data_IF_709022057342
#
_entry.id   IF_709022057342
#
_cell.length_a   1.000
_cell.length_b   1.000
_cell.length_c   1.000
_cell.angle_alpha   90.00
_cell.angle_beta   90.00
_cell.angle_gamma   90.00
#
_symmetry.space_group_name_H-M   'P 1'
#
loop_
_entity.id
_entity.type
_entity.pdbx_description
1 polymer ?
#
# COMPACT_ATOMS: atom_id res chain seq x y z
N UNK A 1 -6.25 -5.00 -5.92
CA UNK A 1 -7.50 -4.38 -6.24
C UNK A 1 -7.32 -3.00 -5.46
N UNK A 2 -7.42 -1.95 -6.50
CA UNK A 2 -7.15 -0.19 -5.76
C UNK A 2 -8.33 -0.42 -5.22
N UNK A 3 -8.70 1.10 -3.84
CA UNK A 3 -9.99 1.52 -3.62
C UNK A 3 -9.48 3.17 -3.38
N UNK A 4 -10.74 3.87 -3.42
CA UNK A 4 -9.93 5.00 -2.63
C UNK A 4 -9.78 4.60 -1.32
N UNK A 5 -9.04 5.93 -0.97
CA UNK A 5 -8.39 5.97 0.26
C UNK A 5 -9.90 6.31 1.49
N UNK A 6 -10.53 7.26 0.85
CA UNK A 6 -11.79 7.67 1.72
C UNK A 6 -12.85 6.47 1.81
N UNK A 7 -13.22 5.93 0.93
CA UNK A 7 -13.97 4.78 0.99
C UNK A 7 -13.00 4.07 2.23
N UNK A 8 -11.99 3.54 2.26
CA UNK A 8 -11.36 2.37 2.92
C UNK A 8 -11.73 3.32 4.22
N UNK A 9 -11.08 4.58 5.07
CA UNK A 9 -11.06 4.94 5.58
C UNK A 9 -12.38 5.30 6.59
N UNK A 10 -13.93 5.62 5.83
CA UNK A 10 -15.02 5.55 5.89
C UNK A 10 -15.27 4.45 6.41
N UNK A 11 -15.16 3.43 5.76
CA UNK A 11 -15.51 2.02 6.41
C UNK A 11 -14.93 1.26 8.17
N UNK A 12 -13.41 2.09 7.83
CA UNK A 12 -12.79 1.48 8.91
C UNK A 12 -13.28 1.79 9.97
N UNK A 13 -13.86 3.11 9.78
CA UNK A 13 -14.47 4.51 10.61
C UNK A 13 -15.79 3.69 11.23
N UNK A 14 -16.69 3.26 10.12
CA UNK A 14 -18.01 2.78 10.50
C UNK A 14 -17.46 1.84 10.97
N UNK A 15 -17.10 0.76 10.86
CA UNK A 15 -16.90 -0.78 11.39
C UNK A 15 -15.65 -0.39 12.90
N UNK A 16 -15.15 0.31 13.14
CA UNK A 16 -14.20 0.53 14.44
C UNK A 16 -12.64 -0.13 13.72
N UNK A 17 -12.38 -0.44 12.99
CA UNK A 17 -10.91 -1.02 12.73
C UNK A 17 -9.70 0.23 12.05
N UNK A 18 -8.43 -0.97 12.54
CA UNK A 18 -7.43 0.53 11.76
C UNK A 18 -6.98 -0.28 10.65
N UNK A 19 -6.30 1.02 9.91
CA UNK A 19 -5.98 0.33 8.66
C UNK A 19 -4.29 0.63 8.80
N UNK A 20 -3.51 -0.21 8.27
CA UNK A 20 -2.20 -0.03 9.09
C UNK A 20 -1.69 0.69 6.90
N UNK A 21 -0.67 1.75 7.54
CA UNK A 21 0.23 2.10 6.55
C UNK A 21 1.62 1.64 6.75
N UNK A 22 2.04 0.90 5.33
CA UNK A 22 2.98 0.68 5.67
C UNK A 22 4.14 0.76 4.96
N UNK A 23 5.44 1.55 4.77
CA UNK A 23 6.58 2.03 4.44
C UNK A 23 7.25 0.59 3.28
N UNK A 24 6.80 0.55 1.74
CA UNK A 24 7.49 -0.05 0.96
C UNK A 24 8.22 0.13 0.06
N UNK A 25 9.90 0.35 -0.08
CA UNK A 25 10.86 0.70 -1.04
C UNK A 25 11.39 -0.24 -2.08
N UNK A 26 10.86 -0.96 -2.00
CA UNK A 26 11.05 -2.83 -2.77
C UNK A 26 9.96 -3.50 -4.03
N UNK A 27 10.32 -4.33 -4.61
CA UNK A 27 9.56 -5.03 -5.11
C UNK A 27 9.01 -6.46 -3.77
N UNK A 28 9.68 -7.01 -3.06
CA UNK A 28 9.60 -7.63 -2.27
C UNK A 28 8.67 -7.18 -1.30
N UNK A 29 8.98 -6.45 -0.31
CA UNK A 29 8.17 -5.20 0.01
C UNK A 29 7.19 -5.66 -0.06
N UNK A 30 6.71 -5.00 -1.07
CA UNK A 30 5.23 -4.75 -1.92
C UNK A 30 4.13 -5.72 -1.99
N UNK A 31 5.16 -6.86 -2.80
CA UNK A 31 4.96 -8.19 -2.89
C UNK A 31 4.40 -8.92 -1.80
N UNK A 32 5.17 -8.94 -0.39
CA UNK A 32 4.70 -9.40 0.84
C UNK A 32 3.43 -8.66 1.54
N UNK A 33 3.38 -7.10 1.61
CA UNK A 33 2.33 -6.79 2.03
C UNK A 33 1.35 -7.02 0.61
N UNK A 34 1.04 -6.77 0.05
CA UNK A 34 -0.49 -7.16 -1.13
C UNK A 34 -0.55 -8.44 -0.88
N UNK A 35 0.29 -9.63 -0.97
CA UNK A 35 -0.34 -10.85 -0.27
C UNK A 35 -0.90 -11.01 1.07
N UNK A 36 -0.23 -10.86 2.06
CA UNK A 36 -0.74 -10.96 3.17
C UNK A 36 -1.99 -10.41 3.40
N UNK A 37 -2.06 -8.80 3.19
CA UNK A 37 -3.40 -8.24 2.99
C UNK A 37 -4.35 -8.85 2.68
N UNK A 38 -4.18 -9.62 1.13
CA UNK A 38 -5.26 -10.25 0.60
C UNK A 38 -5.30 -11.62 1.17
N UNK A 39 -4.27 -12.43 1.65
CA UNK A 39 -4.79 -13.77 2.69
C UNK A 39 -5.50 -13.35 3.76
N UNK A 40 -5.08 -12.23 4.20
CA UNK A 40 -6.03 -11.86 5.69
C UNK A 40 -7.21 -11.17 5.81
N UNK A 41 -7.81 -10.72 4.08
CA UNK A 41 -8.74 -10.06 3.80
C UNK A 41 -8.83 -8.96 4.31
N UNK A 42 -7.71 -8.03 3.86
CA UNK A 42 -7.98 -7.14 5.28
C UNK A 42 -7.42 -5.74 4.11
N UNK A 43 -7.68 -4.44 4.20
CA UNK A 43 -7.35 -3.24 3.11
C UNK A 43 -6.02 -2.95 4.10
N UNK A 44 -5.09 -2.61 3.30
CA UNK A 44 -3.79 -1.90 3.43
C UNK A 44 -3.50 -0.59 2.68
N UNK A 45 -2.96 0.56 3.50
CA UNK A 45 -2.04 1.35 2.63
C UNK A 45 -0.45 1.54 2.41
N UNK A 46 -0.59 1.10 1.16
CA UNK A 46 0.93 1.11 0.53
C UNK A 46 1.61 2.64 0.57
N UNK A 47 3.00 2.89 1.13
CA UNK A 47 3.45 4.23 1.83
C UNK A 47 4.82 4.24 0.95
N UNK A 48 5.08 5.33 0.91
CA UNK A 48 6.66 5.70 0.53
C UNK A 48 6.96 7.15 0.64
N UNK A 49 7.93 7.42 1.50
CA UNK A 49 8.59 8.23 1.84
C UNK A 49 9.42 8.88 0.92
N UNK A 50 9.17 10.23 1.06
CA UNK A 50 10.17 11.43 0.00
C UNK A 50 11.79 10.99 0.06
N UNK A 51 12.18 10.70 1.31
CA UNK A 51 13.51 10.00 1.55
C UNK A 51 13.94 9.00 0.64
N UNK A 52 13.12 8.07 1.02
CA UNK A 52 13.07 6.94 0.13
C UNK A 52 13.19 6.57 -1.24
N UNK A 53 12.22 7.71 -1.94
CA UNK A 53 12.11 7.81 -2.82
C UNK A 53 13.12 8.76 -3.95
N UNK A 54 13.96 9.24 -2.92
CA UNK A 54 15.41 9.83 -3.71
C UNK A 54 16.65 8.81 -3.39
N UNK A 55 16.31 7.74 -2.34
CA UNK A 55 17.26 6.45 -2.39
C UNK A 55 17.28 5.38 -2.94
N UNK A 56 16.03 5.21 -2.78
CA UNK A 56 15.87 3.87 -3.65
C UNK A 56 15.04 3.98 -5.12
N UNK A 57 14.40 4.87 -5.31
CA UNK A 57 13.88 5.32 -6.75
C UNK A 57 12.33 6.46 -6.63
N UNK A 58 12.40 6.99 -7.92
CA UNK A 58 11.47 8.40 -7.74
C UNK A 58 9.92 7.42 -7.78
N UNK A 59 9.13 8.40 -7.68
CA UNK A 59 7.69 7.90 -8.06
C UNK A 59 7.10 7.14 -9.43
N UNK A 60 7.89 7.81 -10.28
CA UNK A 60 7.88 7.48 -11.94
C UNK A 60 8.40 5.92 -11.91
N UNK A 61 9.43 5.23 -10.96
CA UNK A 61 9.61 4.19 -10.94
C UNK A 61 8.98 3.16 -9.78
N UNK A 62 8.49 4.04 -8.69
CA UNK A 62 8.03 3.15 -7.22
C UNK A 62 6.47 2.93 -7.65
N UNK A 63 5.37 3.77 -8.42
CA UNK A 63 4.60 3.81 -8.40
C UNK A 63 4.02 2.71 -9.57
N UNK A 64 4.01 2.48 -10.75
CA UNK A 64 4.22 1.85 -11.75
C UNK A 64 3.97 0.63 -11.34
N UNK A 65 5.27 -0.08 -10.00
CA UNK A 65 5.52 -1.25 -9.64
C UNK A 65 4.85 -1.51 -8.93
N UNK A 66 3.93 -0.70 -7.78
CA UNK A 66 3.29 -1.08 -6.86
C UNK A 66 1.69 -1.30 -7.47
N UNK A 67 1.64 -0.22 -8.07
CA UNK A 67 0.36 -0.72 -9.40
C UNK A 67 0.38 -2.18 -9.76
N UNK A 68 1.42 -2.06 -10.87
CA UNK A 68 1.12 -3.61 -11.38
C UNK A 68 1.25 -5.02 -10.42
N UNK A 69 1.65 -5.12 -8.92
CA UNK A 69 1.66 -5.84 -7.69
C UNK A 69 0.44 -5.62 -7.53
N UNK A 70 -0.25 -4.62 -6.98
CA UNK A 70 -1.72 -4.52 -6.13
C UNK A 70 -2.88 -5.11 -7.08
N UNK A 71 -2.45 -4.85 -8.68
CA UNK A 71 -3.74 -5.06 -9.17
C UNK A 71 -4.04 -6.52 -9.78
#
# INVERSE_FOLDING_TARGET
MFVSMKEMLNHAHENKYAVMAVNCVNMEQVKACVESAEEECSPIILNISPRQMREHGHSYVLTPMVRSIAE
#
